data_IF_202111164205
#
_entry.id   IF_202111164205
#
_cell.length_a   1.000
_cell.length_b   1.000
_cell.length_c   1.000
_cell.angle_alpha   90.00
_cell.angle_beta   90.00
_cell.angle_gamma   90.00
#
_symmetry.space_group_name_H-M   'P 1'
#
loop_
_entity.id
_entity.type
_entity.pdbx_description
1 polymer ?
#
# COMPACT_ATOMS: atom_id res chain seq x y z
N UNK A 1 -55.52 -35.34 31.64
CA UNK A 1 -54.96 -35.32 30.41
C UNK A 1 -53.67 -34.47 30.95
N UNK A 2 -52.62 -34.96 30.79
CA UNK A 2 -51.16 -34.78 30.98
C UNK A 2 -50.50 -33.66 29.70
N UNK A 3 -51.09 -32.62 29.70
CA UNK A 3 -49.96 -31.72 28.60
C UNK A 3 -49.05 -31.94 28.21
N UNK A 4 -48.44 -32.90 27.93
CA UNK A 4 -46.87 -32.61 27.47
C UNK A 4 -46.47 -31.40 26.85
N UNK A 5 -45.61 -30.93 27.10
CA UNK A 5 -44.83 -29.38 26.86
C UNK A 5 -43.95 -30.05 25.31
N UNK A 6 -44.39 -28.63 24.13
CA UNK A 6 -43.80 -29.17 23.14
C UNK A 6 -42.26 -29.50 23.09
N UNK A 7 -41.58 -30.07 22.25
CA UNK A 7 -39.98 -30.36 22.66
C UNK A 7 -39.10 -28.87 22.71
N UNK A 8 -39.24 -27.77 21.99
CA UNK A 8 -39.15 -26.39 21.50
C UNK A 8 -39.17 -25.88 22.85
N UNK A 9 -39.97 -26.20 23.69
CA UNK A 9 -40.25 -25.40 24.93
C UNK A 9 -39.01 -25.28 25.45
N UNK A 10 -38.42 -23.89 26.09
CA UNK A 10 -37.63 -23.81 27.02
C UNK A 10 -38.45 -23.43 28.60
N UNK A 11 -38.00 -24.32 29.39
CA UNK A 11 -38.79 -23.90 30.76
C UNK A 11 -38.09 -22.53 31.39
N UNK A 12 -39.26 -21.75 32.06
CA UNK A 12 -38.83 -20.57 32.75
C UNK A 12 -37.66 -20.07 33.58
N UNK A 13 -36.93 -21.15 34.18
CA UNK A 13 -36.19 -21.64 35.03
C UNK A 13 -34.84 -21.64 34.36
N UNK A 14 -35.10 -21.46 33.28
CA UNK A 14 -33.81 -21.60 32.03
C UNK A 14 -33.87 -20.44 31.46
N UNK A 15 -34.70 -19.78 31.35
CA UNK A 15 -34.40 -17.95 31.03
C UNK A 15 -34.00 -17.13 31.93
N UNK A 16 -32.90 -16.17 31.42
CA UNK A 16 -32.61 -15.01 31.70
C UNK A 16 -32.85 -13.82 30.86
N UNK A 17 -33.79 -12.69 31.34
CA UNK A 17 -34.18 -12.00 30.53
C UNK A 17 -35.00 -11.81 29.20
N UNK A 18 -35.57 -13.41 29.31
CA UNK A 18 -36.22 -13.81 28.29
C UNK A 18 -35.54 -14.61 27.13
N UNK A 19 -33.95 -14.77 27.75
CA UNK A 19 -32.99 -15.88 26.87
C UNK A 19 -32.52 -17.17 27.37
N UNK A 20 -32.43 -17.96 26.78
CA UNK A 20 -31.85 -19.22 27.40
C UNK A 20 -30.96 -19.13 27.49
N UNK A 21 -30.87 -19.38 28.91
CA UNK A 21 -29.14 -19.55 29.88
C UNK A 21 -28.07 -20.18 29.57
N UNK A 22 -28.74 -21.23 28.80
CA UNK A 22 -27.78 -22.47 27.71
C UNK A 22 -27.15 -21.63 26.81
N UNK A 23 -27.55 -20.60 26.04
CA UNK A 23 -27.10 -20.12 24.91
C UNK A 23 -25.96 -19.03 25.62
N UNK A 24 -26.17 -18.53 26.85
CA UNK A 24 -25.78 -17.40 27.54
C UNK A 24 -23.88 -17.47 27.38
N UNK A 25 -23.97 -18.72 27.78
CA UNK A 25 -21.62 -19.09 27.58
C UNK A 25 -21.44 -19.15 26.37
N UNK A 26 -22.19 -19.55 24.94
CA UNK A 26 -21.07 -19.92 23.53
C UNK A 26 -21.50 -18.48 23.18
N UNK A 27 -23.01 -17.66 23.97
CA UNK A 27 -22.62 -16.44 23.14
C UNK A 27 -21.32 -15.26 23.49
N UNK A 28 -21.19 -15.57 25.12
CA UNK A 28 -20.24 -14.55 25.83
C UNK A 28 -19.01 -14.83 24.90
N UNK A 29 -18.87 -16.12 24.80
CA UNK A 29 -17.42 -16.57 24.33
C UNK A 29 -17.29 -15.96 22.46
N UNK A 30 -18.44 -16.22 22.02
CA UNK A 30 -18.43 -15.31 20.52
C UNK A 30 -18.02 -14.02 20.72
N UNK A 31 -18.65 -13.19 21.68
CA UNK A 31 -18.53 -12.01 21.74
C UNK A 31 -17.12 -12.00 21.87
N UNK A 32 -16.66 -12.11 23.20
CA UNK A 32 -14.89 -12.30 23.43
C UNK A 32 -14.39 -12.35 22.84
N UNK A 33 -14.16 -13.39 21.50
CA UNK A 33 -13.93 -13.55 20.59
C UNK A 33 -13.68 -12.61 19.30
N UNK A 34 -15.18 -11.77 18.93
CA UNK A 34 -15.54 -10.82 18.63
C UNK A 34 -14.96 -9.29 18.58
N UNK A 35 -14.44 -9.38 19.76
CA UNK A 35 -14.23 -7.98 20.68
C UNK A 35 -12.33 -8.02 20.86
N UNK A 36 -12.04 -9.45 20.65
CA UNK A 36 -10.52 -9.68 20.54
C UNK A 36 -10.25 -9.62 19.24
N UNK A 37 -10.89 -9.71 18.16
CA UNK A 37 -10.55 -9.39 16.86
C UNK A 37 -10.98 -8.05 16.72
N UNK A 38 -12.11 -7.24 16.96
CA UNK A 38 -12.26 -6.05 16.74
C UNK A 38 -11.33 -4.71 17.69
N UNK A 39 -10.85 -5.21 18.29
CA UNK A 39 -9.77 -4.30 19.10
C UNK A 39 -8.75 -4.86 19.90
N UNK A 40 -8.48 -6.28 20.44
CA UNK A 40 -7.34 -6.63 20.81
C UNK A 40 -6.40 -6.56 19.55
N UNK A 41 -6.64 -7.04 18.42
CA UNK A 41 -5.54 -7.67 16.98
C UNK A 41 -5.45 -5.88 16.54
N UNK A 42 -5.85 -5.06 16.27
CA UNK A 42 -5.72 -3.71 16.07
C UNK A 42 -4.96 -2.89 17.09
N UNK A 43 -4.80 -3.07 18.72
CA UNK A 43 -4.26 -2.66 20.08
C UNK A 43 -3.29 -3.42 19.88
N UNK A 44 -2.68 -4.73 19.63
CA UNK A 44 -1.66 -5.31 19.78
C UNK A 44 -0.91 -4.63 18.48
N UNK A 45 -1.18 -4.61 17.03
CA UNK A 45 -0.82 -3.83 15.94
C UNK A 45 -0.03 -2.40 16.60
N UNK A 46 -0.63 -1.35 17.36
CA UNK A 46 -0.27 -0.27 17.29
C UNK A 46 0.73 -0.07 18.70
N UNK A 47 0.45 -1.24 19.65
CA UNK A 47 1.46 -1.51 20.69
C UNK A 47 2.64 -1.82 19.81
N UNK A 48 3.25 -2.66 18.53
CA UNK A 48 4.52 -2.79 18.08
C UNK A 48 5.38 -1.56 17.53
N UNK A 49 5.87 -1.32 18.04
CA UNK A 49 7.21 0.14 17.62
C UNK A 49 7.25 -0.06 16.53
N UNK A 50 7.44 0.74 15.46
CA UNK A 50 7.63 1.00 14.10
C UNK A 50 9.68 1.48 14.68
N UNK A 51 10.45 0.42 14.02
CA UNK A 51 11.89 0.26 14.08
C UNK A 51 11.99 1.49 13.23
N UNK A 52 11.53 2.02 11.95
CA UNK A 52 12.39 2.68 11.34
C UNK A 52 11.22 3.37 10.56
N UNK A 53 10.21 4.64 11.15
CA UNK A 53 9.43 5.48 11.16
C UNK A 53 9.89 6.17 10.41
N UNK A 54 9.21 6.83 9.32
CA UNK A 54 10.21 7.97 8.63
C UNK A 54 9.65 8.82 9.41
N UNK A 55 10.60 9.94 9.06
CA UNK A 55 10.05 11.59 10.30
C UNK A 55 10.46 12.69 9.44
N UNK A 56 10.24 13.86 9.35
CA UNK A 56 10.06 14.71 8.56
C UNK A 56 11.28 15.10 8.60
N UNK A 57 11.56 15.50 7.11
CA UNK A 57 12.78 16.15 6.74
C UNK A 57 13.43 14.77 5.98
N UNK A 58 13.17 13.45 6.29
CA UNK A 58 14.05 12.37 5.65
C UNK A 58 13.78 12.35 3.90
N UNK A 59 14.70 11.85 3.49
CA UNK A 59 14.72 11.77 1.63
C UNK A 59 15.52 10.49 1.27
N UNK A 60 14.52 9.52 0.74
CA UNK A 60 15.01 8.34 -0.42
C UNK A 60 16.17 8.45 -1.52
N UNK A 61 17.25 8.19 -1.05
CA UNK A 61 17.87 7.93 -2.05
C UNK A 61 17.47 6.92 -3.37
N UNK A 62 17.64 7.86 -5.20
CA UNK A 62 16.95 6.73 -5.94
C UNK A 62 18.07 6.98 -6.82
N UNK A 63 19.07 7.00 -6.30
CA UNK A 63 20.21 7.02 -7.34
C UNK A 63 20.96 7.95 -7.89
N UNK A 64 21.68 7.81 -8.38
CA UNK A 64 22.50 9.17 -8.88
C UNK A 64 22.20 10.88 -8.79
N UNK A 65 21.62 11.06 -7.61
CA UNK A 65 21.29 11.88 -7.36
C UNK A 65 19.35 12.25 -7.10
N UNK A 66 18.91 11.13 -7.77
CA UNK A 66 17.32 11.03 -7.73
C UNK A 66 17.02 10.98 -6.68
N UNK A 67 15.74 11.76 -5.99
CA UNK A 67 15.11 11.77 -4.57
C UNK A 67 13.68 11.45 -4.54
N UNK A 68 13.35 11.35 -3.39
CA UNK A 68 11.91 10.92 -3.19
C UNK A 68 11.85 11.26 -1.57
N UNK A 69 10.66 12.21 -1.38
CA UNK A 69 10.03 12.10 -0.43
C UNK A 69 9.16 11.84 0.44
N UNK A 70 9.76 10.62 1.32
CA UNK A 70 8.05 9.68 1.91
C UNK A 70 7.20 10.23 2.35
N UNK A 71 6.37 9.74 2.76
CA UNK A 71 4.82 10.31 3.55
C UNK A 71 5.31 9.91 5.32
N UNK A 72 5.54 10.98 5.87
CA UNK A 72 5.65 10.69 7.32
C UNK A 72 4.59 9.98 8.29
N UNK A 73 5.51 9.17 8.84
CA UNK A 73 4.59 8.11 9.76
C UNK A 73 4.88 7.15 8.93
N UNK A 74 5.16 6.98 7.92
CA UNK A 74 5.27 5.59 7.59
C UNK A 74 6.93 4.83 7.44
N UNK A 75 6.65 3.16 7.66
CA UNK A 75 7.70 2.45 8.04
C UNK A 75 8.49 2.05 6.91
N UNK A 76 9.73 2.30 6.70
CA UNK A 76 10.66 1.92 5.94
C UNK A 76 11.34 0.71 6.05
N UNK A 77 10.37 0.08 5.33
CA UNK A 77 10.76 -2.24 5.42
C UNK A 77 12.33 -2.06 4.37
N UNK A 78 12.53 -1.56 3.80
CA UNK A 78 13.68 -1.54 2.76
C UNK A 78 14.02 -0.28 2.06
N UNK A 79 15.15 0.13 1.62
CA UNK A 79 15.52 0.97 1.23
C UNK A 79 16.82 1.58 1.91
N UNK A 80 17.16 2.68 1.10
CA UNK A 80 18.32 3.59 1.76
C UNK A 80 17.89 5.23 1.54
N UNK A 81 18.01 5.84 3.16
CA UNK A 81 18.16 7.32 2.87
C UNK A 81 19.15 7.96 2.31
N UNK A 82 19.20 9.47 1.66
CA UNK A 82 19.84 10.10 1.09
C UNK A 82 21.00 10.37 1.95
N UNK A 83 22.20 10.33 1.65
CA UNK A 83 23.21 10.94 2.60
C UNK A 83 23.68 9.42 3.33
N UNK A 84 23.14 8.30 3.61
CA UNK A 84 23.74 7.10 4.20
C UNK A 84 24.51 6.36 3.61
N UNK A 85 24.43 6.54 1.84
CA UNK A 85 25.07 5.52 0.63
C UNK A 85 25.32 6.47 -0.56
N UNK A 86 25.48 5.76 -1.66
CA UNK A 86 24.92 5.73 -2.86
C UNK A 86 24.88 4.31 -3.64
N UNK A 87 23.21 4.81 -4.08
CA UNK A 87 22.57 3.57 -4.52
C UNK A 87 22.47 3.77 -6.40
N UNK A 88 22.69 2.36 -6.98
CA UNK A 88 22.79 2.60 -8.61
C UNK A 88 21.19 2.95 -8.87
N UNK A 89 21.16 4.05 -9.71
CA UNK A 89 19.14 3.83 -10.25
C UNK A 89 18.41 2.72 -10.42
N UNK A 90 19.13 1.89 -11.29
CA UNK A 90 19.04 0.73 -11.76
C UNK A 90 18.71 -0.63 -10.85
N UNK A 91 19.40 0.18 -9.45
CA UNK A 91 19.07 -1.19 -8.37
C UNK A 91 18.23 -0.78 -7.34
N UNK A 92 17.14 0.26 -7.33
CA UNK A 92 16.90 0.82 -6.02
C UNK A 92 15.79 0.03 -5.94
N UNK A 93 15.69 -0.27 -4.69
CA UNK A 93 14.43 -1.28 -4.51
C UNK A 93 14.17 -0.54 -2.77
N UNK A 94 13.02 0.13 -2.82
CA UNK A 94 11.92 0.79 -1.62
C UNK A 94 10.73 0.48 -1.40
N UNK A 95 10.86 0.32 -0.24
CA UNK A 95 9.64 -0.57 0.45
C UNK A 95 9.11 0.64 1.85
N UNK A 96 7.84 1.30 1.45
CA UNK A 96 7.01 1.65 2.57
C UNK A 96 5.65 1.17 2.70
N UNK A 97 5.53 1.08 4.75
CA UNK A 97 4.40 0.53 4.78
C UNK A 97 3.34 1.27 5.68
N UNK A 98 2.45 1.29 5.62
CA UNK A 98 1.26 2.16 6.45
C UNK A 98 -0.08 1.10 6.91
N UNK A 99 -0.48 0.88 7.66
CA UNK A 99 -1.91 0.53 7.75
C UNK A 99 -2.57 -0.19 7.19
N UNK A 100 -1.39 -1.48 6.21
CA UNK A 100 -2.01 -2.21 5.31
C UNK A 100 -1.87 -1.90 3.99
N UNK A 101 -1.26 -0.70 3.86
CA UNK A 101 -1.19 0.13 2.43
C UNK A 101 0.58 -0.09 2.27
N UNK A 102 0.82 -0.34 0.82
CA UNK A 102 2.07 -0.67 0.44
C UNK A 102 2.83 0.46 -0.29
N UNK A 103 3.89 1.05 -0.53
CA UNK A 103 4.73 2.10 -1.81
C UNK A 103 6.03 0.77 -1.71
N UNK A 104 5.65 0.40 -2.97
CA UNK A 104 7.02 -0.07 -3.50
C UNK A 104 7.58 1.18 -4.52
N UNK A 105 8.93 1.07 -4.69
CA UNK A 105 9.95 1.97 -5.74
C UNK A 105 10.73 0.95 -6.05
N UNK A 106 10.53 0.81 -7.28
CA UNK A 106 11.97 -0.16 -8.24
C UNK A 106 12.51 0.57 -8.87
N UNK A 107 13.56 0.79 -9.29
CA UNK A 107 14.47 1.35 -10.24
C UNK A 107 14.85 0.03 -11.46
N UNK A 108 15.20 0.51 -12.74
CA UNK A 108 15.62 -0.62 -13.54
C UNK A 108 16.51 0.01 -14.40
N UNK A 109 16.90 -0.50 -15.55
CA UNK A 109 16.92 -0.41 -16.70
C UNK A 109 16.43 -0.54 -17.85
N UNK A 110 15.55 0.72 -19.33
CA UNK A 110 14.91 0.27 -19.75
C UNK A 110 15.04 1.49 -21.21
N UNK A 111 14.98 0.79 -22.05
CA UNK A 111 15.10 1.53 -23.29
C UNK A 111 13.80 2.07 -23.81
N UNK A 112 13.02 3.41 -23.99
CA UNK A 112 12.13 3.71 -24.58
C UNK A 112 11.35 4.45 -23.44
N UNK A 113 9.79 4.64 -24.09
CA UNK A 113 8.92 5.80 -23.18
C UNK A 113 8.40 5.10 -21.43
N UNK A 114 7.91 6.18 -20.99
CA UNK A 114 7.43 5.31 -19.27
C UNK A 114 5.72 4.50 -20.06
N UNK A 115 5.57 4.97 -21.19
CA UNK A 115 4.12 3.74 -21.01
C UNK A 115 4.51 1.91 -21.58
N UNK A 116 5.87 2.76 -22.44
CA UNK A 116 6.38 1.20 -22.86
C UNK A 116 6.93 0.51 -21.87
N UNK A 117 7.30 1.26 -20.75
CA UNK A 117 8.44 0.39 -19.52
C UNK A 117 6.85 -0.16 -18.55
N UNK A 118 5.80 0.56 -18.18
CA UNK A 118 4.98 -0.12 -18.15
C UNK A 118 3.92 -1.32 -18.69
N UNK A 119 4.02 -1.35 -19.66
CA UNK A 119 3.45 -2.64 -20.31
C UNK A 119 4.44 -3.82 -20.34
N UNK A 120 5.83 -3.35 -20.23
CA UNK A 120 6.51 -4.63 -20.30
C UNK A 120 6.59 -5.00 -18.57
N UNK A 121 6.48 -4.49 -17.93
CA UNK A 121 6.00 -4.44 -16.38
C UNK A 121 4.72 -5.91 -16.02
N UNK A 122 3.71 -5.10 -16.77
CA UNK A 122 2.81 -5.82 -17.01
C UNK A 122 2.68 -6.87 -17.68
N UNK A 123 3.45 -7.35 -19.07
CA UNK A 123 3.50 -7.94 -19.52
C UNK A 123 4.15 -9.47 -18.97
N UNK A 124 5.62 -8.98 -18.09
CA UNK A 124 6.19 -9.66 -17.20
C UNK A 124 5.56 -10.23 -16.04
N UNK A 125 4.81 -9.40 -15.00
CA UNK A 125 4.42 -10.04 -14.06
C UNK A 125 2.80 -10.64 -14.55
N UNK A 126 2.27 -10.72 -15.78
CA UNK A 126 1.15 -11.39 -16.32
C UNK A 126 -0.28 -10.39 -15.71
N UNK A 127 -1.21 -11.27 -16.41
CA UNK A 127 -2.60 -10.62 -15.82
C UNK A 127 -3.36 -10.97 -14.38
N UNK A 128 -2.78 -10.83 -13.45
CA UNK A 128 -3.62 -11.13 -11.98
C UNK A 128 -5.39 -10.80 -12.34
N UNK A 129 -5.88 -11.42 -12.05
CA UNK A 129 -7.67 -11.31 -12.00
C UNK A 129 -7.59 -9.72 -11.59
N UNK A 130 -8.71 -8.73 -12.17
CA UNK A 130 -8.94 -7.66 -11.52
C UNK A 130 -9.50 -6.97 -13.29
N UNK A 131 -9.69 -5.71 -12.72
CA UNK A 131 -9.56 -4.63 -13.82
C UNK A 131 -8.62 -3.75 -13.88
N UNK A 132 -8.28 -3.09 -14.74
CA UNK A 132 -7.35 -1.51 -14.68
C UNK A 132 -8.39 -0.73 -15.18
N UNK A 133 -8.14 0.36 -14.84
CA UNK A 133 -8.21 1.91 -14.78
C UNK A 133 -7.91 2.09 -16.42
N UNK A 134 -8.43 3.07 -16.75
CA UNK A 134 -7.35 4.11 -17.77
C UNK A 134 -5.92 4.75 -17.55
N UNK A 135 -5.18 4.45 -18.02
CA UNK A 135 -3.65 5.49 -17.88
C UNK A 135 -4.45 6.82 -17.83
N UNK A 136 -3.15 7.31 -17.20
CA UNK A 136 -2.94 9.13 -16.45
C UNK A 136 -1.61 9.44 -17.11
N UNK A 137 -1.79 10.53 -17.32
CA UNK A 137 -0.34 11.32 -17.17
C UNK A 137 -0.10 11.64 -15.59
N UNK A 138 0.44 11.77 -15.08
CA UNK A 138 1.20 12.15 -13.77
C UNK A 138 2.64 13.12 -13.84
N UNK A 139 2.48 14.42 -13.23
CA UNK A 139 3.69 15.47 -13.37
C UNK A 139 4.02 15.87 -12.00
N UNK A 140 5.21 15.49 -11.96
CA UNK A 140 5.93 15.70 -10.62
C UNK A 140 6.74 17.25 -10.70
N UNK A 141 6.78 18.03 -9.13
CA UNK A 141 6.61 19.21 -8.63
C UNK A 141 8.63 19.59 -9.33
N UNK A 142 8.98 18.35 -10.00
CA UNK A 142 10.49 18.30 -10.94
C UNK A 142 10.03 18.73 -11.90
N UNK A 143 9.17 18.57 -12.66
CA UNK A 143 8.77 18.82 -14.16
C UNK A 143 8.59 16.95 -14.49
N UNK A 144 8.92 16.34 -13.35
CA UNK A 144 9.51 14.41 -14.63
C UNK A 144 7.58 14.34 -14.69
N UNK A 145 7.64 13.37 -15.97
CA UNK A 145 6.12 13.18 -16.52
C UNK A 145 6.83 11.60 -16.53
N UNK A 146 5.30 11.32 -15.74
CA UNK A 146 5.17 9.57 -15.63
C UNK A 146 3.74 9.12 -16.52
N UNK A 147 3.46 7.85 -15.94
CA UNK A 147 2.52 7.14 -16.83
C UNK A 147 1.70 6.83 -15.54
N UNK A 148 0.61 6.73 -15.31
CA UNK A 148 -0.26 5.80 -13.96
C UNK A 148 -1.13 4.85 -14.52
N UNK A 149 -1.54 3.80 -14.08
CA UNK A 149 -2.58 3.10 -13.95
C UNK A 149 -3.00 2.63 -12.60
N UNK A 150 -4.01 2.97 -12.43
CA UNK A 150 -5.08 2.06 -11.69
C UNK A 150 -5.48 0.62 -11.66
N UNK A 151 -5.54 -0.49 -10.87
CA UNK A 151 -6.02 -1.81 -10.84
C UNK A 151 -7.06 -1.93 -9.70
N UNK A 152 -8.21 -2.66 -10.02
CA UNK A 152 -9.24 -2.97 -8.57
C UNK A 152 -9.07 -4.64 -8.81
N UNK A 153 -8.53 -5.87 -7.70
CA UNK A 153 -8.73 -7.11 -7.74
C UNK A 153 -9.58 -7.25 -6.36
N UNK A 154 -9.59 -8.42 -6.40
CA UNK A 154 -10.09 -9.09 -5.15
C UNK A 154 -9.31 -8.76 -4.25
N UNK A 155 -8.32 -9.09 -4.30
CA UNK A 155 -6.98 -8.82 -3.31
C UNK A 155 -6.57 -7.52 -2.86
N UNK A 156 -7.06 -6.16 -3.70
CA UNK A 156 -7.15 -4.99 -3.11
C UNK A 156 -7.19 -3.93 -4.59
N UNK A 157 -6.84 -3.18 -4.38
CA UNK A 157 -6.74 -1.47 -5.11
C UNK A 157 -5.06 -1.80 -5.72
N UNK A 158 -4.36 -1.53 -6.61
CA UNK A 158 -3.03 -0.71 -7.37
C UNK A 158 -3.02 0.41 -8.04
N UNK A 159 -1.94 0.61 -7.77
CA UNK A 159 -1.84 2.21 -8.62
C UNK A 159 -0.13 2.15 -8.91
N UNK A 160 -0.30 1.52 -10.34
CA UNK A 160 1.32 1.63 -10.99
C UNK A 160 1.62 2.89 -11.62
N UNK A 161 2.85 3.53 -11.69
CA UNK A 161 3.32 4.73 -11.66
C UNK A 161 4.92 4.62 -12.83
N UNK A 162 4.66 4.72 -14.01
CA UNK A 162 5.91 4.91 -14.53
C UNK A 162 6.69 5.80 -14.93
N UNK A 163 8.44 6.10 -14.12
CA UNK A 163 9.13 7.58 -14.64
C UNK A 163 10.18 6.96 -15.65
N UNK A 164 10.57 7.66 -16.47
CA UNK A 164 11.89 7.83 -16.81
C UNK A 164 13.21 8.86 -16.36
N UNK A 165 13.79 8.22 -15.38
CA UNK A 165 14.51 9.12 -14.62
C UNK A 165 15.45 10.08 -14.83
N UNK A 166 15.16 10.53 -16.10
CA UNK A 166 15.92 11.84 -16.77
C UNK A 166 16.36 13.29 -16.38
N UNK A 167 17.23 13.48 -16.37
CA UNK A 167 17.31 15.14 -16.08
C UNK A 167 17.04 16.65 -16.86
N UNK A 168 17.12 17.52 -16.79
CA UNK A 168 16.45 18.07 -17.83
C UNK A 168 17.29 18.04 -19.61
N UNK A 169 18.47 17.66 -19.43
CA UNK A 169 19.08 17.53 -20.14
C UNK A 169 19.52 16.09 -20.86
N UNK A 170 18.71 15.26 -20.55
CA UNK A 170 18.93 13.68 -20.79
C UNK A 170 18.05 13.36 -21.98
N UNK A 171 18.57 12.39 -22.26
CA UNK A 171 17.79 11.45 -23.42
C UNK A 171 16.76 10.85 -22.23
N UNK A 172 15.07 11.06 -22.42
CA UNK A 172 14.19 10.75 -21.36
C UNK A 172 14.39 9.28 -22.12
N UNK A 173 14.05 8.50 -23.34
CA UNK A 173 13.89 6.62 -23.66
C UNK A 173 15.15 5.83 -22.98
N UNK A 174 16.62 6.71 -23.10
CA UNK A 174 17.37 6.00 -22.17
C UNK A 174 18.41 6.35 -20.84
N UNK A 175 17.17 6.94 -20.48
CA UNK A 175 17.47 7.29 -19.14
C UNK A 175 16.58 6.04 -18.11
N UNK A 176 17.45 5.52 -17.10
CA UNK A 176 16.57 4.83 -15.53
C UNK A 176 15.38 4.71 -15.88
N UNK A 177 14.80 4.01 -15.94
CA UNK A 177 12.90 3.57 -15.09
C UNK A 177 12.77 3.41 -13.91
N UNK A 178 11.76 4.37 -13.39
CA UNK A 178 11.21 4.43 -12.09
C UNK A 178 10.03 3.37 -11.60
N UNK A 179 9.52 2.17 -11.33
CA UNK A 179 8.21 1.74 -10.70
C UNK A 179 8.08 2.35 -10.00
N UNK A 180 6.89 3.00 -9.52
CA UNK A 180 6.45 3.10 -8.25
C UNK A 180 4.72 2.88 -8.08
N UNK A 181 4.87 1.53 -7.22
CA UNK A 181 3.54 0.41 -7.15
C UNK A 181 2.96 1.16 -5.83
N UNK A 182 1.80 1.59 -5.63
CA UNK A 182 0.92 1.36 -4.40
C UNK A 182 -0.10 0.06 -4.21
N UNK A 183 0.02 -0.48 -3.03
CA UNK A 183 -0.98 -1.53 -3.05
C UNK A 183 -1.33 -1.42 -1.49
N UNK A 184 -3.48 -1.27 -1.56
CA UNK A 184 -3.94 -1.39 -0.77
C UNK A 184 -5.10 -2.10 -0.48
N UNK A 185 -6.02 -2.42 0.34
CA UNK A 185 -6.76 -3.30 0.94
C UNK A 185 -8.31 -2.91 -0.51
N UNK A 186 -9.10 -3.65 -0.15
CA UNK A 186 -10.09 -3.10 -1.34
C UNK A 186 -10.80 -1.79 -1.02
N UNK A 187 -11.08 -0.63 -1.88
CA UNK A 187 -11.75 0.25 -1.23
C UNK A 187 -10.67 1.44 -0.33
N UNK A 188 -9.88 0.69 0.02
CA UNK A 188 -8.97 1.78 0.41
C UNK A 188 -8.10 3.10 -0.17
N UNK A 189 -7.54 2.98 -1.30
CA UNK A 189 -7.08 4.03 -2.35
C UNK A 189 -6.98 5.25 -2.13
N UNK A 190 -9.07 5.37 -1.85
CA UNK A 190 -9.31 6.65 -1.99
C UNK A 190 -8.65 7.53 -0.50
N UNK A 191 -8.77 6.61 0.36
CA UNK A 191 -8.08 7.39 1.79
C UNK A 191 -6.56 7.83 1.27
N UNK A 192 -5.66 7.37 0.77
CA UNK A 192 -4.27 7.81 0.92
C UNK A 192 -4.53 8.40 -0.79
N UNK A 193 -5.37 8.64 -1.26
CA UNK A 193 -4.78 9.67 -2.58
C UNK A 193 -4.28 10.63 -2.31
N UNK A 194 -4.22 11.57 -1.34
CA UNK A 194 -3.80 13.15 -1.57
C UNK A 194 -2.16 12.61 -0.93
N UNK A 195 -2.41 11.61 0.06
CA UNK A 195 -0.96 11.14 0.76
C UNK A 195 0.38 10.60 -0.94
N UNK A 196 -0.40 9.76 -1.41
CA UNK A 196 0.02 9.36 -2.58
C UNK A 196 0.54 10.18 -3.81
N UNK A 197 -0.61 11.20 -3.98
CA UNK A 197 -0.38 12.27 -4.89
C UNK A 197 0.89 13.08 -4.67
N UNK A 198 0.76 13.43 -3.08
CA UNK A 198 2.21 14.61 -2.60
C UNK A 198 3.54 13.74 -2.45
N UNK A 199 2.84 12.26 -2.42
CA UNK A 199 4.57 11.62 -2.27
C UNK A 199 5.33 11.61 -3.99
N UNK A 200 4.43 11.27 -5.26
CA UNK A 200 4.50 11.22 -6.68
C UNK A 200 5.06 12.40 -6.79
N UNK A 201 4.44 13.97 -6.19
CA UNK A 201 5.09 14.93 -6.14
C UNK A 201 6.47 15.19 -6.22
N UNK A 202 6.51 14.91 -4.65
CA UNK A 202 7.67 15.21 -4.12
C UNK A 202 9.19 13.84 -4.99
N UNK A 203 8.82 13.45 -5.57
CA UNK A 203 9.76 13.07 -6.88
C UNK A 203 10.86 13.14 -7.54
N UNK A 204 12.02 13.64 -7.92
CA UNK A 204 13.07 14.02 -8.56
C UNK A 204 13.79 13.80 -9.24
N UNK A 205 14.34 13.88 -10.70
CA UNK A 205 15.85 12.81 -10.99
C UNK A 205 16.53 13.55 -10.51
N UNK A 206 17.51 13.19 -10.76
CA UNK A 206 19.28 13.17 -9.96
C UNK A 206 19.30 14.73 -11.47
N UNK A 207 20.50 15.57 -10.93
CA UNK A 207 21.19 16.38 -11.97
C UNK A 207 22.37 15.59 -12.68
N UNK A 208 22.07 15.12 -13.43
CA UNK A 208 22.80 14.71 -14.52
C UNK A 208 23.98 15.79 -14.22
N UNK A 209 25.27 15.03 -13.91
CA UNK A 209 26.38 15.78 -13.76
C UNK A 209 27.37 15.38 -14.78
#
# INVERSE_FOLDING_TARGET
MTDAAPREWVPVEHRFLGLDRRTFAPALSVLVIALLLLYGLPALNAAIPWHNEIRAGDVLDLGDGATAVPPVGWQLEGGTLAGTGSVSPSSVQVQLASGGATITLRGTSFTGTADAFLDQVQRSEGSPPGVDGSRGTVTTASGLVGVAQGSTSPNGDALDVAFKMAGASGEAEAAPALLVRVRTAPGQFERLQDTVATFLRGIAPGASR
#
